data_IF_656050606345
#
_entry.id   IF_656050606345
#
_cell.length_a   1.000
_cell.length_b   1.000
_cell.length_c   1.000
_cell.angle_alpha   90.00
_cell.angle_beta   90.00
_cell.angle_gamma   90.00
#
_symmetry.space_group_name_H-M   'P 1'
#
loop_
_entity.id
_entity.type
_entity.pdbx_description
1 polymer ?
#
# COMPACT_ATOMS: atom_id res chain seq x y z
N UNK A 1 -30.61 -14.80 11.63
CA UNK A 1 -29.52 -13.76 11.65
C UNK A 1 -28.48 -14.84 11.63
N UNK A 2 -26.80 -13.73 11.52
CA UNK A 2 -25.77 -14.15 11.95
C UNK A 2 -25.13 -13.54 12.99
N UNK A 3 -24.70 -14.56 13.95
CA UNK A 3 -23.72 -13.91 14.82
C UNK A 3 -22.90 -12.89 14.76
N UNK A 4 -21.95 -13.67 13.51
CA UNK A 4 -20.82 -12.77 13.24
C UNK A 4 -20.69 -12.58 11.81
N UNK A 5 -19.91 -11.66 11.42
CA UNK A 5 -19.55 -11.60 9.82
C UNK A 5 -17.64 -12.13 9.47
N UNK A 6 -17.69 -12.29 8.63
CA UNK A 6 -16.01 -12.64 8.25
C UNK A 6 -16.02 -11.88 6.84
N UNK A 7 -15.37 -10.55 6.78
CA UNK A 7 -15.39 -10.30 5.35
C UNK A 7 -14.27 -10.47 4.72
N UNK A 8 -14.51 -11.52 3.59
CA UNK A 8 -13.81 -11.27 2.93
C UNK A 8 -13.75 -10.77 1.09
N UNK A 9 -13.44 -9.41 2.03
CA UNK A 9 -13.40 -8.51 0.33
C UNK A 9 -12.04 -8.04 0.84
N UNK A 10 -11.61 -7.49 -0.45
CA UNK A 10 -9.99 -6.85 -0.94
C UNK A 10 -10.44 -5.52 -1.51
N UNK A 11 -9.27 -4.68 -1.14
CA UNK A 11 -9.44 -3.29 -1.70
C UNK A 11 -10.12 -1.89 -1.17
N UNK A 12 -10.35 -1.14 -1.58
CA UNK A 12 -11.84 -0.01 -1.55
C UNK A 12 -13.03 -0.66 -1.15
N UNK A 13 -13.30 -0.11 -0.34
CA UNK A 13 -14.84 -0.42 0.53
C UNK A 13 -14.84 -1.38 1.19
N UNK A 14 -13.87 -2.64 1.06
CA UNK A 14 -13.49 -3.88 1.99
C UNK A 14 -12.60 -3.45 3.02
N UNK A 15 -11.54 -2.80 2.74
CA UNK A 15 -10.68 -2.81 3.71
C UNK A 15 -9.88 -1.50 4.27
N UNK A 16 -10.65 -0.42 3.60
CA UNK A 16 -10.46 0.60 3.83
C UNK A 16 -11.72 1.49 5.51
N UNK A 17 -12.17 0.82 5.77
CA UNK A 17 -12.75 1.07 7.54
C UNK A 17 -14.64 1.37 6.76
N UNK A 18 -14.50 1.00 5.46
CA UNK A 18 -16.27 1.22 4.98
C UNK A 18 -17.01 0.35 5.47
N UNK A 19 -16.89 -1.53 5.15
CA UNK A 19 -17.81 -1.96 5.34
C UNK A 19 -17.38 -2.36 6.95
N UNK A 20 -16.53 -2.13 7.45
CA UNK A 20 -16.70 -2.18 9.09
C UNK A 20 -17.35 -1.07 9.54
N UNK A 21 -17.28 0.05 9.26
CA UNK A 21 -18.08 1.38 9.50
C UNK A 21 -19.50 1.30 9.60
N UNK A 22 -19.92 0.78 8.51
CA UNK A 22 -21.76 -0.32 8.26
C UNK A 22 -21.88 -1.84 8.82
N UNK A 23 -20.91 -2.11 9.34
CA UNK A 23 -20.94 -3.55 10.30
C UNK A 23 -21.03 -3.01 11.78
N UNK A 24 -20.81 -2.03 12.21
CA UNK A 24 -20.43 -0.96 13.63
C UNK A 24 -21.93 -0.15 13.52
N UNK A 25 -22.67 0.19 12.67
CA UNK A 25 -23.71 0.40 12.60
C UNK A 25 -24.57 -0.11 12.12
N UNK A 26 -24.82 -1.93 11.86
CA UNK A 26 -25.60 -2.73 12.02
C UNK A 26 -25.93 -3.57 13.22
N UNK A 27 -24.62 -3.06 14.16
CA UNK A 27 -24.88 -3.83 15.28
C UNK A 27 -24.17 -4.91 15.34
N UNK A 28 -23.45 -5.63 14.76
CA UNK A 28 -23.32 -6.79 14.02
C UNK A 28 -21.50 -7.04 13.91
N UNK A 29 -21.32 -8.22 15.29
CA UNK A 29 -20.10 -8.64 15.08
C UNK A 29 -19.02 -8.83 14.02
N UNK A 30 -17.97 -8.36 13.79
CA UNK A 30 -17.00 -8.74 12.54
C UNK A 30 -15.73 -9.19 13.00
N UNK A 31 -15.19 -9.75 12.37
CA UNK A 31 -13.35 -10.34 12.21
C UNK A 31 -12.56 -9.22 11.48
N UNK A 32 -11.78 -8.83 11.83
CA UNK A 32 -10.58 -7.98 11.31
C UNK A 32 -10.63 -6.64 12.39
N UNK A 33 -9.27 -6.25 11.55
CA UNK A 33 -9.52 -4.44 12.31
C UNK A 33 -10.69 -3.57 12.19
N UNK A 34 -10.37 -3.03 12.86
CA UNK A 34 -11.87 -1.66 13.11
C UNK A 34 -11.80 -0.57 12.17
N UNK A 35 -12.77 0.27 12.21
CA UNK A 35 -12.31 1.79 11.51
C UNK A 35 -12.07 1.80 11.08
N UNK A 36 -11.12 2.69 12.24
CA UNK A 36 -9.70 3.39 12.39
C UNK A 36 -8.66 2.82 11.60
N UNK A 37 -8.69 1.67 12.20
CA UNK A 37 -7.34 0.88 12.26
C UNK A 37 -7.30 0.56 10.63
N UNK A 38 -8.38 -0.31 9.93
CA UNK A 38 -8.29 -0.18 8.23
C UNK A 38 -8.27 1.14 7.67
N UNK A 39 -9.35 1.95 8.01
CA UNK A 39 -8.63 3.26 6.98
C UNK A 39 -7.07 3.87 7.59
N UNK A 40 -6.43 3.74 8.35
CA UNK A 40 -5.19 3.90 8.70
C UNK A 40 -4.50 3.41 7.69
N UNK A 41 -4.48 1.75 8.25
CA UNK A 41 -4.08 0.59 6.97
C UNK A 41 -3.84 0.43 5.72
N UNK A 42 -5.18 1.26 5.35
CA UNK A 42 -5.00 1.22 3.64
C UNK A 42 -4.89 2.97 3.12
N UNK A 43 -4.72 3.74 4.06
CA UNK A 43 -3.67 5.05 3.56
C UNK A 43 -2.48 5.25 3.78
N UNK A 44 -1.64 4.48 2.72
CA UNK A 44 0.35 4.51 2.97
C UNK A 44 0.49 5.87 3.77
N UNK A 45 0.05 6.84 3.64
CA UNK A 45 0.66 8.08 3.97
C UNK A 45 0.30 8.18 5.60
N UNK A 46 -0.84 7.68 6.35
CA UNK A 46 -0.93 8.01 7.33
C UNK A 46 -0.55 6.32 7.88
N UNK A 47 -0.66 5.49 7.45
CA UNK A 47 -0.29 4.19 7.59
C UNK A 47 1.72 4.34 8.13
N UNK A 48 2.40 5.07 7.39
CA UNK A 48 3.46 5.79 7.68
C UNK A 48 3.97 6.53 8.25
N UNK A 49 3.11 7.73 9.05
CA UNK A 49 2.97 8.40 9.84
C UNK A 49 2.65 7.37 11.22
N UNK A 50 2.19 6.64 11.55
CA UNK A 50 2.25 5.98 12.52
C UNK A 50 3.23 4.85 12.57
N UNK A 51 3.93 4.32 12.01
CA UNK A 51 4.73 3.47 11.91
C UNK A 51 6.16 4.49 12.03
N UNK A 52 6.21 5.72 11.88
CA UNK A 52 7.58 6.90 12.09
C UNK A 52 7.06 7.21 13.87
N UNK A 53 5.80 7.62 13.85
CA UNK A 53 5.86 7.43 15.71
C UNK A 53 5.98 6.37 16.56
N UNK A 54 6.21 5.14 15.77
CA UNK A 54 6.62 3.98 16.58
C UNK A 54 7.81 4.27 16.78
N UNK A 55 9.10 4.67 15.57
CA UNK A 55 9.84 4.46 15.26
C UNK A 55 10.71 3.25 14.46
N UNK A 56 9.43 2.81 14.18
CA UNK A 56 9.72 1.41 13.11
C UNK A 56 10.74 2.33 12.08
N UNK A 57 11.49 1.50 11.10
CA UNK A 57 12.49 1.92 10.33
C UNK A 57 11.60 1.74 8.57
N UNK A 58 11.85 2.88 8.06
CA UNK A 58 10.70 3.05 6.58
C UNK A 58 11.98 3.18 5.63
N UNK A 59 11.57 3.06 4.49
CA UNK A 59 12.39 3.52 3.04
C UNK A 59 11.81 5.17 3.16
N UNK A 60 12.83 5.78 2.65
CA UNK A 60 12.55 7.30 2.41
C UNK A 60 11.77 7.62 1.12
N UNK A 61 10.89 8.06 1.58
CA UNK A 61 9.39 8.59 0.78
C UNK A 61 9.11 10.29 0.54
N UNK A 62 8.27 10.43 -0.56
CA UNK A 62 7.58 11.81 -0.67
C UNK A 62 5.90 11.52 -1.04
N UNK A 63 5.16 12.56 -0.56
CA UNK A 63 4.26 12.44 -1.33
C UNK A 63 3.48 13.45 -1.98
N UNK A 64 2.75 13.13 -3.14
CA UNK A 64 2.59 13.90 -4.74
C UNK A 64 1.04 13.90 -4.37
N UNK A 65 0.40 15.49 -4.26
CA UNK A 65 -1.21 15.72 -4.66
C UNK A 65 -1.11 15.27 -5.82
N UNK A 66 -2.46 14.94 -6.31
CA UNK A 66 -2.96 15.12 -8.24
C UNK A 66 -2.88 16.50 -8.44
N UNK A 67 -3.46 17.67 -7.24
CA UNK A 67 -3.60 18.95 -8.27
C UNK A 67 -1.60 19.14 -8.57
N UNK A 68 -1.04 19.25 -7.79
CA UNK A 68 0.25 19.73 -7.62
C UNK A 68 0.86 18.97 -8.61
N UNK A 69 0.46 17.73 -9.04
CA UNK A 69 1.50 17.20 -10.30
C UNK A 69 0.47 17.42 -11.88
N UNK A 70 -0.86 17.37 -11.46
CA UNK A 70 -1.62 18.43 -12.54
C UNK A 70 -1.01 19.98 -13.01
N UNK A 71 -1.06 20.52 -12.09
CA UNK A 71 -0.54 22.20 -12.45
C UNK A 71 0.96 22.68 -12.96
N UNK A 72 1.75 21.91 -12.11
CA UNK A 72 3.66 21.51 -12.53
C UNK A 72 3.80 20.31 -12.30
N UNK A 73 3.94 19.46 -13.44
CA UNK A 73 4.72 18.69 -13.45
C UNK A 73 6.50 18.24 -13.75
N UNK A 74 6.70 19.68 -13.94
CA UNK A 74 8.19 19.79 -13.70
C UNK A 74 8.48 19.77 -12.39
N UNK A 75 8.33 20.40 -11.86
CA UNK A 75 8.44 21.02 -10.65
C UNK A 75 8.52 19.84 -9.85
N UNK A 76 7.46 19.02 -9.95
CA UNK A 76 7.12 17.98 -8.78
C UNK A 76 8.23 17.00 -9.16
N UNK A 77 8.94 16.42 -10.60
CA UNK A 77 10.08 15.67 -10.77
C UNK A 77 11.49 15.90 -10.55
N UNK A 78 10.92 17.16 -10.29
CA UNK A 78 12.40 17.99 -9.71
C UNK A 78 12.90 17.88 -8.20
N UNK A 79 11.21 18.04 -7.33
CA UNK A 79 11.06 17.73 -5.93
C UNK A 79 11.55 16.23 -5.48
N UNK A 80 11.18 15.78 -6.39
CA UNK A 80 11.29 14.14 -5.92
C UNK A 80 12.33 13.50 -6.30
N UNK A 81 13.43 14.14 -7.54
CA UNK A 81 15.26 13.97 -7.87
C UNK A 81 15.66 14.74 -6.80
N UNK A 82 15.18 15.69 -6.15
CA UNK A 82 15.92 16.28 -5.06
C UNK A 82 15.91 15.45 -3.69
N UNK A 83 15.14 14.49 -3.67
CA UNK A 83 14.56 14.11 -2.26
C UNK A 83 15.15 12.35 -2.00
N UNK A 84 15.03 11.86 -3.38
CA UNK A 84 15.18 10.44 -4.00
C UNK A 84 16.02 10.16 -4.99
N UNK A 85 16.57 9.15 -4.83
CA UNK A 85 17.64 8.23 -5.83
C UNK A 85 16.77 6.98 -6.58
N UNK A 86 17.20 7.28 -7.86
CA UNK A 86 16.53 5.71 -8.48
C UNK A 86 17.49 4.68 -7.88
N UNK A 87 16.70 3.01 -8.35
CA UNK A 87 15.34 3.00 -8.87
C UNK A 87 13.95 3.57 -7.57
N UNK A 88 13.00 3.99 -8.18
CA UNK A 88 11.84 4.32 -7.02
C UNK A 88 10.57 3.58 -7.61
N UNK A 89 10.08 3.74 -6.40
CA UNK A 89 8.44 2.87 -6.77
C UNK A 89 7.35 3.62 -6.30
N UNK A 90 6.57 4.36 -7.47
CA UNK A 90 5.63 5.12 -7.77
C UNK A 90 4.03 4.73 -7.46
N UNK A 91 3.20 4.67 -6.55
CA UNK A 91 2.33 4.12 -5.71
C UNK A 91 0.53 5.05 -5.43
N UNK A 92 -0.60 4.81 -6.16
CA UNK A 92 -1.73 5.33 -4.89
C UNK A 92 -1.20 5.02 -3.78
N UNK A 93 -2.02 6.22 -2.88
CA UNK A 93 -1.93 6.13 -1.84
C UNK A 93 -2.97 5.20 -0.72
N UNK A 94 -3.83 5.49 -1.60
CA UNK A 94 -4.97 4.50 -1.24
C UNK A 94 -5.77 3.12 -1.52
N UNK A 95 -4.68 2.15 -2.18
CA UNK A 95 -4.78 0.96 -3.14
C UNK A 95 -3.95 -0.04 -2.55
N UNK A 96 -4.77 -1.23 -2.57
CA UNK A 96 -4.30 -2.44 -2.50
C UNK A 96 -3.69 -2.94 -3.55
N UNK A 97 -3.58 -3.80 -3.65
CA UNK A 97 -2.81 -5.10 -4.45
C UNK A 97 -2.49 -4.99 -6.01
N UNK A 98 -1.17 -4.33 -5.70
CA UNK A 98 -0.30 -3.72 -6.68
C UNK A 98 -0.91 -2.90 -7.76
N UNK A 99 -2.34 -2.06 -7.51
CA UNK A 99 -3.05 -1.82 -8.53
C UNK A 99 -2.40 -0.46 -9.00
N UNK A 100 -2.16 0.44 -10.04
CA UNK A 100 -1.13 1.34 -10.38
C UNK A 100 0.37 1.82 -9.55
N UNK A 101 0.94 0.84 -9.12
CA UNK A 101 2.08 0.72 -9.26
C UNK A 101 3.10 0.59 -10.16
N UNK A 102 4.54 1.19 -10.13
CA UNK A 102 5.57 1.45 -10.89
C UNK A 102 6.79 1.18 -10.31
N UNK A 103 7.71 0.66 -10.82
CA UNK A 103 8.85 0.77 -10.45
C UNK A 103 9.82 1.37 -11.82
N UNK A 104 10.23 2.61 -11.18
CA UNK A 104 10.94 3.58 -12.01
C UNK A 104 12.31 3.59 -12.25
N UNK A 105 13.37 3.60 -13.01
CA UNK A 105 14.70 4.01 -12.97
C UNK A 105 14.92 5.24 -13.58
N UNK A 106 13.92 6.03 -13.83
CA UNK A 106 14.89 7.21 -14.43
C UNK A 106 13.50 7.98 -14.56
N UNK A 107 13.93 9.57 -14.87
CA UNK A 107 12.99 10.50 -14.95
C UNK A 107 11.76 10.48 -15.88
N UNK A 108 11.74 9.13 -17.14
CA UNK A 108 10.69 9.53 -17.92
C UNK A 108 9.57 8.55 -17.47
N UNK A 109 10.45 7.40 -17.01
CA UNK A 109 9.73 6.29 -16.02
C UNK A 109 8.85 7.15 -15.15
N UNK A 110 9.36 7.63 -14.24
CA UNK A 110 8.56 8.73 -12.86
C UNK A 110 7.80 9.66 -13.12
N UNK A 111 7.48 10.22 -14.57
CA UNK A 111 6.74 10.76 -15.25
C UNK A 111 5.60 9.95 -15.31
N UNK A 112 5.80 9.29 -15.98
CA UNK A 112 5.07 8.28 -16.69
C UNK A 112 4.04 6.99 -14.97
N UNK A 113 5.01 6.44 -14.49
CA UNK A 113 4.35 6.33 -13.46
C UNK A 113 3.43 7.00 -12.46
N UNK A 114 3.86 8.63 -12.31
CA UNK A 114 2.96 9.35 -11.45
C UNK A 114 1.94 9.73 -12.43
N UNK A 115 1.84 9.57 -13.74
CA UNK A 115 0.83 9.78 -14.86
C UNK A 115 -0.43 8.75 -14.19
N UNK A 116 0.08 7.85 -14.06
CA UNK A 116 -0.79 5.75 -14.16
C UNK A 116 -1.05 6.25 -12.76
N UNK A 117 -0.34 6.26 -11.41
CA UNK A 117 -1.02 6.82 -9.78
C UNK A 117 -2.13 7.31 -10.16
N UNK A 118 -1.82 8.71 -10.47
CA UNK A 118 -2.73 9.53 -10.33
C UNK A 118 -3.90 9.81 -11.40
N UNK A 119 -4.22 8.65 -12.08
CA UNK A 119 -5.34 8.27 -12.47
C UNK A 119 -6.28 7.42 -11.54
N UNK A 120 -5.54 6.55 -10.54
CA UNK A 120 -6.35 5.87 -9.46
C UNK A 120 -6.61 6.78 -8.02
N UNK A 121 -5.71 7.54 -7.52
CA UNK A 121 -5.53 8.52 -6.66
C UNK A 121 -5.63 9.90 -6.41
N UNK A 122 -6.02 10.66 -5.30
CA UNK A 122 -5.75 12.05 -5.33
C UNK A 122 -4.40 12.38 -4.83
N UNK A 123 -3.95 11.38 -4.53
CA UNK A 123 -2.48 11.26 -3.86
C UNK A 123 -1.61 10.00 -4.06
N UNK A 124 -0.34 10.33 -4.85
CA UNK A 124 0.43 9.21 -5.04
C UNK A 124 1.68 9.46 -4.12
N UNK A 125 2.67 8.39 -3.86
CA UNK A 125 3.66 8.10 -3.18
C UNK A 125 4.66 7.73 -3.89
N UNK A 126 6.14 8.30 -4.41
CA UNK A 126 6.98 7.79 -4.43
C UNK A 126 7.84 7.67 -3.56
N UNK A 127 8.58 6.20 -3.40
CA UNK A 127 9.76 5.78 -2.51
C UNK A 127 10.57 5.47 -3.05
N UNK A 128 11.78 5.22 -1.65
CA UNK A 128 12.98 4.53 -2.41
C UNK A 128 12.76 2.49 -2.33
N UNK A 129 13.51 2.37 -3.97
CA UNK A 129 13.34 0.98 -3.62
C UNK A 129 14.66 0.32 -3.04
N UNK A 130 14.43 -0.81 -2.23
CA UNK A 130 15.39 -1.20 -1.69
C UNK A 130 15.76 -2.95 -1.89
N UNK A 131 16.94 -2.28 -2.31
CA UNK A 131 18.07 -3.96 -3.14
C UNK A 131 17.92 -5.14 -2.63
N UNK A 132 17.22 -5.95 -3.43
CA UNK A 132 17.66 -7.89 -2.96
C UNK A 132 16.97 -7.89 -2.09
N UNK A 133 15.44 -7.13 -1.74
CA UNK A 133 14.23 -7.33 -0.85
C UNK A 133 13.89 -8.34 -0.67
N UNK A 134 13.01 -9.18 0.33
CA UNK A 134 12.61 -10.12 0.34
C UNK A 134 11.59 -9.38 1.04
N UNK A 135 10.42 -10.29 0.44
CA UNK A 135 8.96 -10.11 0.33
C UNK A 135 8.25 -11.39 1.29
N UNK A 136 8.14 -10.31 2.56
CA UNK A 136 8.19 -11.10 4.21
C UNK A 136 6.83 -10.69 4.08
N UNK A 137 5.52 -11.33 4.67
CA UNK A 137 4.58 -11.57 5.29
C UNK A 137 4.19 -12.41 6.75
N UNK A 138 3.57 -11.49 7.83
CA UNK A 138 2.96 -12.05 9.01
C UNK A 138 1.85 -11.59 9.08
N UNK A 139 1.03 -12.39 9.72
CA UNK A 139 0.03 -12.35 10.00
C UNK A 139 -0.45 -12.50 11.51
N UNK A 140 -1.24 -11.28 11.97
CA UNK A 140 -1.59 -11.13 13.65
C UNK A 140 -3.13 -11.65 13.68
N UNK A 141 -3.40 -11.94 14.95
CA UNK A 141 -4.30 -12.70 15.62
C UNK A 141 -4.50 -11.73 17.07
N UNK A 142 -5.70 -11.57 17.24
CA UNK A 142 -5.90 -11.11 18.85
C UNK A 142 -6.47 -9.88 18.77
N UNK A 143 -6.76 -9.42 19.98
CA UNK A 143 -7.90 -7.92 20.29
C UNK A 143 -6.36 -6.85 21.43
N UNK A 144 -6.74 -7.59 22.20
CA UNK A 144 -6.03 -6.63 23.93
C UNK A 144 -4.77 -7.26 23.93
N UNK A 145 -4.22 -8.73 23.36
CA UNK A 145 -3.31 -9.34 23.49
C UNK A 145 -2.90 -9.88 22.14
N UNK A 146 -2.25 -8.75 21.14
CA UNK A 146 -2.17 -9.62 19.75
C UNK A 146 -0.96 -10.48 19.94
N UNK A 147 -1.04 -11.66 18.91
CA UNK A 147 -0.18 -12.54 19.03
C UNK A 147 0.34 -12.52 17.19
N UNK A 148 1.84 -12.29 16.81
CA UNK A 148 1.93 -12.70 15.57
C UNK A 148 2.29 -14.01 15.21
N UNK A 149 1.91 -14.18 13.70
CA UNK A 149 2.40 -15.75 13.44
C UNK A 149 3.99 -15.56 13.17
N UNK A 150 4.57 -17.21 12.56
CA UNK A 150 5.91 -17.06 11.91
C UNK A 150 5.49 -15.90 10.82
N UNK A 151 6.86 -15.94 10.52
CA UNK A 151 7.11 -15.16 8.87
C UNK A 151 6.94 -16.35 8.05
N UNK A 152 5.94 -16.01 6.71
CA UNK A 152 6.54 -16.27 5.27
C UNK A 152 6.93 -15.50 4.34
N UNK A 153 7.54 -15.86 3.07
CA UNK A 153 8.76 -15.61 2.58
C UNK A 153 7.61 -15.42 1.18
N UNK A 154 7.25 -14.85 0.29
CA UNK A 154 7.15 -14.80 -1.14
C UNK A 154 8.27 -14.76 -1.96
N UNK A 155 8.27 -15.48 -2.91
CA UNK A 155 9.61 -15.12 -3.89
C UNK A 155 8.80 -15.05 -4.91
N UNK A 156 8.89 -13.69 -5.39
CA UNK A 156 8.12 -12.97 -6.95
C UNK A 156 8.92 -14.07 -8.10
N UNK A 157 8.10 -14.46 -9.17
CA UNK A 157 8.41 -14.30 -10.04
C UNK A 157 8.92 -13.61 -11.19
N UNK A 158 9.13 -12.41 -10.93
CA UNK A 158 9.55 -11.10 -11.36
C UNK A 158 9.87 -10.13 -10.51
N UNK A 159 10.40 -9.13 -11.81
CA UNK A 159 10.88 -8.01 -10.49
C UNK A 159 10.78 -7.79 -9.15
N UNK A 160 9.40 -7.28 -9.60
CA UNK A 160 8.32 -7.34 -7.99
C UNK A 160 7.18 -8.11 -8.17
N UNK A 161 6.76 -7.77 -7.03
CA UNK A 161 5.37 -8.65 -6.88
C UNK A 161 3.72 -7.88 -7.21
N UNK A 162 4.13 -7.99 -8.51
CA UNK A 162 2.92 -6.61 -8.62
C UNK A 162 1.30 -7.40 -9.27
N UNK A 163 0.67 -6.80 -9.61
CA UNK A 163 -0.66 -7.33 -9.98
C UNK A 163 -1.01 -8.56 -10.52
N UNK A 164 0.10 -8.83 -11.77
CA UNK A 164 0.61 -10.03 -12.48
C UNK A 164 1.27 -11.10 -12.18
N UNK A 165 1.80 -10.49 -11.31
CA UNK A 165 2.63 -11.61 -10.34
C UNK A 165 1.57 -12.43 -8.99
N UNK A 166 0.62 -11.59 -8.39
CA UNK A 166 0.06 -11.82 -7.66
C UNK A 166 -0.92 -12.90 -8.17
N UNK A 167 -2.31 -12.73 -8.92
CA UNK A 167 -2.96 -13.51 -9.50
C UNK A 167 -3.38 -13.91 -10.94
N UNK A 168 -2.19 -13.64 -11.72
CA UNK A 168 -1.56 -14.34 -13.01
C UNK A 168 -1.00 -14.98 -13.57
N UNK A 169 -0.09 -15.11 -12.42
CA UNK A 169 1.47 -15.51 -12.72
C UNK A 169 1.61 -16.52 -11.70
N UNK A 170 1.60 -18.33 -12.04
CA UNK A 170 1.84 -19.50 -10.85
C UNK A 170 3.17 -19.61 -10.77
N UNK A 171 4.54 -18.58 -10.75
CA UNK A 171 6.18 -18.36 -10.61
C UNK A 171 5.90 -18.10 -9.48
N UNK A 172 5.52 -17.37 -8.96
CA UNK A 172 5.33 -17.16 -7.40
C UNK A 172 5.52 -18.09 -6.58
N UNK A 173 6.46 -18.10 -5.44
CA UNK A 173 6.58 -19.40 -4.32
C UNK A 173 6.13 -18.60 -2.82
N UNK A 174 5.49 -19.74 -2.39
CA UNK A 174 5.62 -19.09 -0.59
C UNK A 174 6.63 -20.16 -0.28
N UNK A 175 7.05 -20.00 0.98
CA UNK A 175 8.57 -20.74 1.86
C UNK A 175 8.59 -20.25 3.00
#
# INVERSE_FOLDING_TARGET
GFDVVFPLLHGPYGEDGTMQGLLELAGVAYVGAGVAASAVGMDKELARAVFANARLPQTAYTVIRRVDWRDDPMKVLAAVEDALDYPLFVKPVNLGSSIGISKVHDREQLRQGLTTASAYDVKMMVEASVDSAHEIECAVLGNEDPQASGVGEIVPGAEFYDYTTKYLDDRSRLV
#
